data_IF_343392013447
#
_entry.id   IF_343392013447
#
_cell.length_a   1.000
_cell.length_b   1.000
_cell.length_c   1.000
_cell.angle_alpha   90.00
_cell.angle_beta   90.00
_cell.angle_gamma   90.00
#
_symmetry.space_group_name_H-M   'P 1'
#
loop_
_entity.id
_entity.type
_entity.pdbx_description
1 polymer ?
#
# COMPACT_ATOMS: atom_id res chain seq x y z
N UNK A 1 -4.41 21.86 -17.56
CA UNK A 1 -4.53 21.66 -16.17
C UNK A 1 -5.34 21.91 -15.49
N UNK A 2 -6.05 21.89 -14.71
CA UNK A 2 -6.72 23.02 -13.59
C UNK A 2 -5.75 22.75 -12.24
N UNK A 3 -5.87 23.65 -11.41
CA UNK A 3 -5.30 23.83 -10.55
C UNK A 3 -6.61 24.08 -8.92
N UNK A 4 -6.70 23.33 -8.28
CA UNK A 4 -7.34 23.45 -6.96
C UNK A 4 -6.51 24.31 -6.18
N UNK A 5 -6.58 25.39 -5.41
CA UNK A 5 -5.83 26.08 -4.42
C UNK A 5 -6.65 26.81 -3.41
N UNK A 6 -6.31 27.30 -2.18
CA UNK A 6 -6.86 27.90 -1.94
C UNK A 6 -8.35 27.85 -1.28
N UNK A 7 -8.97 27.00 -1.03
CA UNK A 7 -10.45 26.56 -0.77
C UNK A 7 -10.88 25.34 -0.66
N UNK A 8 -11.83 24.94 -0.40
CA UNK A 8 -12.57 24.03 0.20
C UNK A 8 -13.45 23.28 -1.31
N UNK A 9 -13.62 21.63 -0.70
CA UNK A 9 -14.91 21.43 -1.75
C UNK A 9 -15.88 21.85 -1.83
N UNK A 10 -16.77 21.91 -2.70
CA UNK A 10 -18.61 22.96 -2.79
C UNK A 10 -19.21 21.74 -1.79
N UNK A 11 -19.16 20.46 -2.05
CA UNK A 11 -20.14 19.20 -1.47
C UNK A 11 -19.04 18.58 -1.00
N UNK A 12 -19.39 17.05 -1.06
CA UNK A 12 -18.68 15.73 -0.65
C UNK A 12 -17.75 15.43 -1.23
N UNK A 13 -16.91 16.37 -2.37
CA UNK A 13 -15.98 15.83 -3.56
C UNK A 13 -15.62 17.51 -3.89
N UNK A 14 -14.19 17.52 -4.52
CA UNK A 14 -13.36 18.53 -5.21
C UNK A 14 -13.81 17.79 -6.96
N UNK A 15 -13.44 16.64 -7.04
CA UNK A 15 -13.72 16.12 -8.48
C UNK A 15 -14.49 14.80 -8.14
N UNK A 16 -15.30 14.54 -8.86
CA UNK A 16 -16.36 13.52 -9.28
C UNK A 16 -16.52 12.85 -10.76
N UNK A 17 -15.52 12.01 -10.77
CA UNK A 17 -16.24 11.37 -12.20
C UNK A 17 -17.14 10.31 -12.50
N UNK A 18 -17.94 10.33 -13.23
CA UNK A 18 -18.88 9.55 -13.07
C UNK A 18 -19.55 9.02 -14.43
N UNK A 19 -18.92 7.55 -14.68
CA UNK A 19 -19.43 7.17 -16.07
C UNK A 19 -18.82 6.67 -16.47
N UNK A 20 -17.70 6.32 -18.17
CA UNK A 20 -17.06 5.19 -18.67
C UNK A 20 -16.25 6.07 -19.48
N UNK A 21 -14.81 5.40 -19.80
CA UNK A 21 -13.86 6.55 -20.42
C UNK A 21 -13.41 7.57 -20.35
N UNK A 22 -13.82 7.85 -19.26
CA UNK A 22 -13.42 9.28 -18.89
C UNK A 22 -11.77 9.41 -18.19
N UNK A 23 -11.08 10.25 -18.44
CA UNK A 23 -9.30 10.71 -18.07
C UNK A 23 -9.64 12.33 -17.51
N UNK A 24 -8.90 12.01 -15.98
CA UNK A 24 -8.55 13.16 -15.04
C UNK A 24 -6.93 13.22 -15.24
N UNK A 25 -6.53 14.23 -15.75
CA UNK A 25 -5.12 14.27 -15.85
C UNK A 25 -4.43 15.44 -16.01
N UNK A 26 -2.89 15.99 -15.16
CA UNK A 26 -2.44 17.11 -15.35
C UNK A 26 -3.14 18.07 -14.54
N UNK A 27 -3.61 17.58 -13.41
CA UNK A 27 -4.62 18.21 -12.49
C UNK A 27 -3.80 18.48 -10.91
N UNK A 28 -3.40 19.92 -9.97
CA UNK A 28 -3.03 20.05 -9.12
C UNK A 28 -4.56 20.21 -8.41
N UNK A 29 -4.35 19.28 -6.84
CA UNK A 29 -4.97 19.85 -5.88
C UNK A 29 -4.19 19.86 -4.52
N UNK A 30 -4.32 21.82 -4.15
CA UNK A 30 -3.16 21.96 -3.32
C UNK A 30 -3.80 22.09 -2.08
N UNK A 31 -3.76 21.71 -0.67
CA UNK A 31 -4.53 22.16 0.68
C UNK A 31 -5.75 22.59 0.02
N UNK A 32 -6.53 22.23 -0.28
CA UNK A 32 -7.81 22.38 -0.64
C UNK A 32 -8.64 21.68 0.47
N UNK A 33 -8.27 22.44 1.58
CA UNK A 33 -8.99 21.89 2.50
C UNK A 33 -10.51 22.69 3.36
N UNK A 34 -11.17 21.89 3.71
CA UNK A 34 -12.18 22.57 4.85
C UNK A 34 -11.37 23.34 6.02
N UNK A 35 -12.39 24.60 6.14
CA UNK A 35 -12.15 25.26 7.86
C UNK A 35 -12.35 24.01 8.78
N UNK A 36 -13.40 22.93 8.80
CA UNK A 36 -13.68 21.85 9.41
C UNK A 36 -13.34 20.53 8.95
N UNK A 37 -12.03 20.64 9.03
CA UNK A 37 -11.17 19.08 9.13
C UNK A 37 -11.72 18.02 9.71
N UNK A 38 -12.46 17.96 10.02
CA UNK A 38 -12.99 16.72 10.76
C UNK A 38 -14.67 16.04 10.54
N UNK A 39 -15.16 17.11 10.63
CA UNK A 39 -16.81 17.24 10.78
C UNK A 39 -16.86 16.99 9.10
N UNK A 40 -16.44 17.58 8.60
CA UNK A 40 -16.89 17.35 6.66
C UNK A 40 -16.49 16.41 5.91
N UNK A 41 -17.04 15.52 5.50
CA UNK A 41 -16.74 14.56 4.42
C UNK A 41 -16.17 15.31 3.13
N UNK A 42 -15.19 15.34 2.74
CA UNK A 42 -14.58 16.24 1.49
C UNK A 42 -13.54 15.31 0.74
N UNK A 43 -14.22 14.19 0.01
CA UNK A 43 -12.89 14.01 -1.07
C UNK A 43 -12.12 14.55 -2.11
N UNK A 44 -11.29 14.26 -2.29
CA UNK A 44 -10.81 14.92 -3.15
C UNK A 44 -10.86 14.28 -5.13
N UNK A 45 -10.90 13.07 -4.87
CA UNK A 45 -11.27 12.73 -6.26
C UNK A 45 -12.17 11.48 -6.01
N UNK A 46 -13.19 11.78 -6.53
CA UNK A 46 -14.44 10.45 -6.57
C UNK A 46 -14.72 9.39 -8.12
N UNK A 47 -14.41 8.24 -8.15
CA UNK A 47 -14.40 7.64 -9.49
C UNK A 47 -15.29 6.54 -8.90
N UNK A 48 -16.58 7.00 -10.10
CA UNK A 48 -17.57 5.75 -10.60
C UNK A 48 -17.89 5.41 -11.86
N UNK A 49 -18.02 4.03 -12.18
CA UNK A 49 -18.46 3.87 -13.02
C UNK A 49 -17.44 2.90 -14.02
N UNK A 50 -16.99 2.90 -14.91
CA UNK A 50 -15.71 2.08 -15.96
C UNK A 50 -14.75 2.48 -16.62
N UNK A 51 -13.42 2.09 -16.71
CA UNK A 51 -12.50 2.45 -17.33
C UNK A 51 -12.15 4.04 -17.08
N UNK A 52 -12.26 4.32 -15.75
CA UNK A 52 -11.31 6.02 -15.74
C UNK A 52 -10.09 5.82 -15.19
N UNK A 53 -9.40 7.20 -15.79
CA UNK A 53 -8.20 7.27 -15.59
C UNK A 53 -7.81 8.22 -14.86
N UNK A 54 -6.76 8.40 -13.96
CA UNK A 54 -6.00 9.36 -12.98
C UNK A 54 -4.96 9.09 -13.39
N UNK A 55 -4.39 10.28 -13.98
CA UNK A 55 -2.82 10.57 -14.21
C UNK A 55 -2.62 11.47 -14.14
N UNK A 56 -0.81 11.94 -14.19
CA UNK A 56 -0.04 12.66 -14.14
C UNK A 56 -0.45 14.19 -13.12
N UNK A 57 -1.34 13.48 -12.29
CA UNK A 57 -2.14 14.46 -11.10
C UNK A 57 -0.92 14.88 -10.02
N UNK A 58 -1.34 16.06 -9.41
CA UNK A 58 -0.53 16.33 -8.05
C UNK A 58 -1.82 16.66 -7.13
N UNK A 59 -1.61 15.75 -5.63
CA UNK A 59 -2.68 15.54 -4.81
C UNK A 59 -1.42 16.00 -3.43
N UNK A 60 -1.56 16.91 -3.11
CA UNK A 60 -0.55 18.13 -1.77
C UNK A 60 -1.34 18.60 -0.68
N UNK A 61 -0.90 18.34 0.10
CA UNK A 61 -1.38 18.79 2.11
C UNK A 61 -2.87 18.12 1.74
N UNK A 62 -3.41 17.36 1.87
CA UNK A 62 -4.85 17.10 2.36
C UNK A 62 -4.88 16.84 3.46
N UNK A 63 -5.41 17.56 4.77
CA UNK A 63 -5.65 17.54 6.17
C UNK A 63 -7.06 16.72 6.43
N UNK A 64 -7.64 17.12 5.98
CA UNK A 64 -9.12 16.83 6.65
C UNK A 64 -9.30 15.06 6.63
N UNK A 65 -10.53 15.16 7.26
CA UNK A 65 -10.70 13.44 7.54
C UNK A 65 -11.99 13.21 6.50
N UNK A 66 -11.25 12.55 5.40
CA UNK A 66 -11.93 11.93 4.13
C UNK A 66 -11.29 11.48 3.50
N UNK A 67 -10.88 10.00 2.28
CA UNK A 67 -10.02 9.78 1.27
C UNK A 67 -9.56 10.99 0.59
N UNK A 68 -8.45 10.57 0.05
CA UNK A 68 -8.03 11.13 -0.99
C UNK A 68 -8.54 11.06 -2.32
N UNK A 69 -8.23 9.88 -2.68
CA UNK A 69 -9.00 9.48 -4.06
C UNK A 69 -10.05 8.07 -3.55
N UNK A 70 -10.97 8.05 -3.58
CA UNK A 70 -11.99 6.96 -3.85
C UNK A 70 -12.51 6.19 -5.37
N UNK A 71 -12.15 5.20 -5.12
CA UNK A 71 -13.05 4.21 -6.19
C UNK A 71 -14.81 3.57 -5.62
N UNK A 72 -15.59 4.26 -6.08
CA UNK A 72 -16.81 3.67 -5.67
C UNK A 72 -17.19 2.28 -6.75
N UNK A 73 -17.92 1.29 -6.05
CA UNK A 73 -18.16 0.06 -6.84
C UNK A 73 -19.21 -0.56 -7.08
N UNK A 74 -19.79 -0.89 -8.33
CA UNK A 74 -21.36 -1.14 -8.49
C UNK A 74 -20.75 -3.09 -8.17
N UNK A 75 -21.79 -3.51 -7.37
CA UNK A 75 -21.32 -5.13 -6.90
C UNK A 75 -21.26 -6.08 -8.14
N UNK A 76 -20.60 -6.74 -8.56
CA UNK A 76 -20.47 -7.65 -9.53
C UNK A 76 -20.08 -6.95 -10.68
N UNK A 77 -19.59 -5.93 -10.87
CA UNK A 77 -19.68 -5.05 -11.84
C UNK A 77 -18.08 -4.59 -12.00
N UNK A 78 -17.05 -5.76 -12.54
CA UNK A 78 -15.29 -4.82 -12.95
C UNK A 78 -15.01 -3.60 -12.92
N UNK A 79 -14.38 -2.42 -12.37
CA UNK A 79 -14.04 -1.18 -12.46
C UNK A 79 -13.15 -0.92 -13.79
N UNK A 80 -12.00 -1.51 -13.82
CA UNK A 80 -11.56 -1.36 -14.76
C UNK A 80 -10.30 0.09 -14.55
N UNK A 81 -10.32 0.46 -13.61
CA UNK A 81 -9.61 1.83 -13.56
C UNK A 81 -8.06 1.31 -13.64
N UNK A 82 -7.45 2.77 -14.14
CA UNK A 82 -6.14 3.43 -13.96
C UNK A 82 -5.96 4.64 -13.36
N UNK A 83 -5.20 4.17 -12.38
CA UNK A 83 -4.14 5.21 -11.44
C UNK A 83 -3.11 5.29 -11.49
N UNK A 84 -2.63 6.02 -12.63
CA UNK A 84 -1.16 6.17 -12.40
C UNK A 84 -0.44 7.02 -12.75
N UNK A 85 1.10 7.70 -12.60
CA UNK A 85 1.72 8.46 -12.67
C UNK A 85 1.53 9.53 -12.11
N UNK A 86 0.65 9.62 -11.02
CA UNK A 86 0.32 10.55 -9.96
C UNK A 86 1.45 10.78 -8.91
N UNK A 87 1.37 11.77 -8.11
CA UNK A 87 1.92 12.61 -6.94
C UNK A 87 1.53 12.96 -5.97
N UNK A 88 1.22 11.96 -5.39
CA UNK A 88 0.51 12.23 -3.76
C UNK A 88 1.16 12.73 -2.85
N UNK A 89 1.50 13.38 -2.81
CA UNK A 89 2.59 14.16 -1.77
C UNK A 89 1.87 14.73 -0.46
N UNK A 90 2.54 14.25 1.29
CA UNK A 90 2.01 15.50 2.14
C UNK A 90 0.82 15.06 2.34
N UNK A 91 0.32 13.83 2.79
CA UNK A 91 -0.73 13.41 3.31
C UNK A 91 -0.75 13.66 5.07
N UNK A 92 -0.85 14.60 5.59
CA UNK A 92 -0.72 14.48 7.16
C UNK A 92 -0.98 13.74 8.17
N UNK A 93 -0.49 13.12 9.03
CA UNK A 93 -1.21 12.27 10.39
C UNK A 93 -2.40 13.01 10.66
N UNK A 94 -3.51 12.14 10.42
CA UNK A 94 -5.09 12.58 10.87
C UNK A 94 -4.90 12.32 12.51
N UNK A 95 -5.80 12.93 13.34
CA UNK A 95 -6.03 12.99 14.81
C UNK A 95 -6.43 11.09 15.27
N UNK A 96 -5.72 10.37 14.92
CA UNK A 96 -5.66 9.36 15.23
C UNK A 96 -6.68 8.16 14.80
N UNK A 97 -7.80 8.80 13.96
CA UNK A 97 -8.51 7.98 13.73
C UNK A 97 -8.79 7.32 12.03
N UNK A 98 -9.86 6.66 11.69
CA UNK A 98 -10.08 6.05 10.50
C UNK A 98 -10.33 7.70 9.68
N UNK A 99 -10.22 7.02 8.54
CA UNK A 99 -10.76 8.08 7.57
C UNK A 99 -10.06 8.92 6.84
N UNK A 100 -9.20 8.29 6.89
CA UNK A 100 -7.58 9.71 6.60
C UNK A 100 -6.58 8.77 5.41
N UNK A 101 -7.24 8.04 4.44
CA UNK A 101 -6.36 6.95 3.73
C UNK A 101 -6.35 7.93 2.32
N UNK A 102 -5.26 7.85 1.71
CA UNK A 102 -4.59 8.50 0.08
C UNK A 102 -5.58 7.62 -0.89
N UNK A 103 -5.68 6.54 -0.84
CA UNK A 103 -6.42 5.73 -1.67
C UNK A 103 -7.21 4.85 -1.21
N UNK A 104 -8.83 4.61 -1.81
CA UNK A 104 -9.42 3.63 -1.02
C UNK A 104 -10.00 3.05 -2.43
N UNK A 105 -10.05 1.44 -2.75
CA UNK A 105 -10.66 0.68 -4.25
C UNK A 105 -11.49 -0.04 -3.44
N UNK A 106 -13.07 0.26 -3.49
CA UNK A 106 -14.43 0.23 -2.67
C UNK A 106 -14.27 0.08 -1.55
N UNK A 107 -15.14 -0.36 -1.18
CA UNK A 107 -15.47 -0.50 0.92
C UNK A 107 -15.98 -2.31 0.45
N UNK A 108 -15.97 -2.48 1.77
CA UNK A 108 -16.05 -3.72 2.68
C UNK A 108 -17.73 -4.30 1.98
N UNK A 109 -18.56 -3.69 1.99
CA UNK A 109 -20.37 -3.70 1.36
C UNK A 109 -19.52 -4.93 -0.19
N UNK A 110 -18.75 -4.56 -1.12
CA UNK A 110 -18.54 -4.55 -2.66
C UNK A 110 -17.53 -6.01 -2.37
N UNK A 111 -16.73 -6.21 -1.79
CA UNK A 111 -15.18 -6.58 -1.19
C UNK A 111 -14.81 -7.92 -2.38
N UNK A 112 -15.94 -8.37 -1.94
CA UNK A 112 -16.13 -9.81 -2.44
C UNK A 112 -16.26 -9.94 -4.68
N UNK A 113 -16.68 -8.66 -5.15
CA UNK A 113 -16.17 -8.77 -5.80
C UNK A 113 -15.09 -8.09 -7.04
N UNK A 114 -14.98 -7.94 -7.85
CA UNK A 114 -13.64 -7.75 -8.80
C UNK A 114 -13.65 -7.07 -9.59
N UNK A 115 -12.63 -5.60 -8.77
CA UNK A 115 -12.79 -4.67 -9.57
C UNK A 115 -11.62 -4.20 -10.51
N UNK A 116 -10.64 -5.17 -10.62
CA UNK A 116 -9.93 -5.15 -11.53
C UNK A 116 -8.81 -3.47 -11.78
N UNK A 117 -8.83 -2.69 -10.76
CA UNK A 117 -8.28 -1.50 -10.76
C UNK A 117 -6.88 -2.20 -11.07
N UNK A 118 -6.14 -0.81 -11.68
CA UNK A 118 -4.60 -0.62 -11.51
C UNK A 118 -4.20 0.18 -10.92
N UNK A 119 -3.49 0.16 -10.46
CA UNK A 119 -2.73 1.45 -9.20
C UNK A 119 -0.84 1.17 -9.66
N UNK A 120 -0.40 2.06 -10.77
CA UNK A 120 0.85 2.18 -11.08
C UNK A 120 1.71 2.97 -11.63
N UNK A 121 2.81 2.90 -11.24
CA UNK A 121 3.66 4.31 -11.28
C UNK A 121 3.68 5.26 -10.65
N UNK A 122 2.78 5.37 -9.40
CA UNK A 122 2.60 6.74 -8.64
C UNK A 122 4.16 7.27 -7.58
N UNK A 123 3.75 8.35 -7.52
CA UNK A 123 4.87 8.64 -6.17
C UNK A 123 3.75 8.78 -4.97
N UNK A 124 3.92 8.14 -3.91
CA UNK A 124 3.65 8.52 -2.71
C UNK A 124 4.42 8.76 -1.64
N UNK A 125 4.43 10.05 -1.29
CA UNK A 125 5.81 10.74 -0.88
C UNK A 125 5.00 11.32 0.66
N UNK A 126 5.39 10.87 1.52
CA UNK A 126 5.27 11.14 3.49
C UNK A 126 3.10 11.18 3.34
N UNK A 127 2.75 10.12 2.88
CA UNK A 127 1.14 9.98 2.96
C UNK A 127 1.52 9.25 4.26
N UNK A 128 0.86 10.08 5.15
CA UNK A 128 1.12 9.73 7.10
C UNK A 128 -0.12 9.92 7.51
N UNK A 129 -1.42 9.64 6.82
CA UNK A 129 -2.44 10.43 7.25
C UNK A 129 -3.05 9.19 8.16
N UNK A 130 -2.99 7.85 8.19
CA UNK A 130 -3.44 7.28 9.18
C UNK A 130 -2.78 5.60 8.76
N UNK A 131 -3.16 4.18 9.37
CA UNK A 131 -2.38 3.04 8.91
C UNK A 131 -2.67 2.37 7.84
N UNK A 132 -3.95 2.72 7.03
CA UNK A 132 -3.91 2.20 5.49
C UNK A 132 -3.78 4.02 4.75
N UNK A 133 -2.39 3.77 4.07
CA UNK A 133 -1.94 4.93 2.77
C UNK A 133 -2.58 4.39 1.51
N UNK A 134 -2.87 3.20 1.38
CA UNK A 134 -3.50 2.55 0.12
C UNK A 134 -4.57 1.53 0.94
N UNK A 135 -5.51 1.61 0.88
CA UNK A 135 -6.21 0.24 1.04
C UNK A 135 -7.29 -0.31 0.33
N UNK A 136 -6.67 -1.27 -0.01
CA UNK A 136 -7.60 -2.17 -1.31
C UNK A 136 -8.60 -2.84 -0.27
N UNK A 137 -9.98 -2.82 -1.36
CA UNK A 137 -11.36 -3.32 -0.36
C UNK A 137 -12.28 -3.59 -1.60
N UNK A 138 -11.57 -4.45 -2.96
CA UNK A 138 -12.12 -5.17 -3.73
C UNK A 138 -11.40 -6.25 -4.60
N UNK A 139 -11.62 -7.20 -5.22
CA UNK A 139 -11.06 -8.58 -5.40
C UNK A 139 -10.25 -7.92 -6.88
N UNK A 140 -8.89 -8.56 -7.04
CA UNK A 140 -8.01 -8.53 -8.15
C UNK A 140 -7.45 -7.19 -8.66
N UNK A 141 -7.47 -6.49 -7.69
CA UNK A 141 -6.87 -5.40 -7.78
C UNK A 141 -5.03 -5.67 -8.35
N UNK A 142 -4.39 -4.29 -9.21
CA UNK A 142 -3.23 -4.65 -9.60
C UNK A 142 -2.59 -3.98 -9.35
N UNK A 143 -1.93 -3.47 -8.17
CA UNK A 143 -1.12 -2.27 -7.51
C UNK A 143 0.74 -3.04 -7.88
N UNK A 144 1.27 -1.75 -8.66
CA UNK A 144 2.56 -2.00 -9.33
C UNK A 144 3.69 -1.28 -9.71
N UNK A 145 5.26 -1.45 -9.71
CA UNK A 145 5.67 -0.12 -9.65
C UNK A 145 5.46 1.28 -9.17
N UNK A 146 5.12 1.28 -8.04
CA UNK A 146 5.11 2.43 -7.41
C UNK A 146 6.12 2.41 -6.16
N UNK A 147 6.10 3.82 -6.03
CA UNK A 147 7.26 4.37 -4.96
C UNK A 147 6.49 4.95 -3.75
N UNK A 148 7.29 3.90 -2.62
CA UNK A 148 6.10 4.51 -1.30
C UNK A 148 7.65 5.60 -0.78
N UNK A 149 7.76 6.75 -0.72
CA UNK A 149 8.62 7.42 0.06
C UNK A 149 8.64 8.08 1.68
N UNK A 150 8.88 7.65 2.29
CA UNK A 150 8.45 7.98 4.13
C UNK A 150 7.10 8.44 4.52
N UNK A 151 6.59 7.23 3.78
CA UNK A 151 5.15 7.26 4.02
C UNK A 151 4.97 6.57 5.62
N UNK A 152 4.53 7.38 6.33
CA UNK A 152 3.74 6.70 7.59
C UNK A 152 2.32 5.83 7.46
N UNK A 153 2.52 4.98 6.83
CA UNK A 153 1.18 4.24 6.76
C UNK A 153 1.83 2.84 5.88
N UNK A 154 0.89 2.21 5.20
CA UNK A 154 0.94 0.60 4.63
C UNK A 154 0.12 0.50 3.42
N UNK A 155 0.64 0.14 2.15
CA UNK A 155 -0.46 -0.63 1.43
C UNK A 155 -1.04 -1.92 1.78
N UNK A 156 -2.72 -1.80 2.37
CA UNK A 156 -2.83 -2.47 2.98
C UNK A 156 -4.15 -3.40 1.90
N UNK A 157 -3.68 -4.69 1.65
CA UNK A 157 -5.02 -5.35 1.25
C UNK A 157 -6.15 -5.65 2.27
N UNK A 158 -7.27 -4.95 2.51
CA UNK A 158 -7.91 -4.78 3.71
C UNK A 158 -8.71 -5.79 3.39
N UNK A 159 -9.63 -5.56 2.05
CA UNK A 159 -10.98 -6.47 2.09
C UNK A 159 -10.67 -7.01 0.22
N UNK A 160 -11.39 -8.45 0.09
CA UNK A 160 -11.47 -8.57 -1.39
C UNK A 160 -10.24 -9.79 -1.67
N UNK A 161 -10.16 -10.51 -2.48
CA UNK A 161 -9.14 -11.60 -2.77
C UNK A 161 -8.28 -11.44 -4.31
N UNK A 162 -7.33 -12.18 -4.35
CA UNK A 162 -6.73 -12.29 -5.55
C UNK A 162 -5.79 -10.80 -6.19
N UNK A 163 -5.73 -10.02 -5.53
CA UNK A 163 -5.20 -8.92 -5.87
C UNK A 163 -3.64 -9.16 -5.68
N UNK A 164 -2.78 -8.59 -6.73
CA UNK A 164 -1.31 -8.81 -7.04
C UNK A 164 -0.31 -7.49 -6.43
N UNK A 165 0.32 -7.41 -5.74
CA UNK A 165 1.32 -6.43 -5.33
C UNK A 165 2.53 -6.43 -6.20
N UNK A 166 2.80 -5.89 -7.01
CA UNK A 166 4.00 -6.21 -7.49
C UNK A 166 5.41 -5.14 -7.75
N UNK A 167 6.58 -5.54 -7.65
CA UNK A 167 7.62 -4.52 -8.44
C UNK A 167 7.30 -3.29 -7.10
N UNK A 168 6.91 -2.82 -6.45
CA UNK A 168 6.88 -1.55 -5.51
C UNK A 168 7.55 -1.48 -4.95
N UNK A 169 8.66 -0.15 -4.82
CA UNK A 169 9.62 0.43 -4.08
C UNK A 169 9.04 0.65 -2.18
N UNK A 170 9.17 0.29 -1.39
CA UNK A 170 8.84 0.66 -0.28
C UNK A 170 10.09 1.58 0.87
N UNK A 171 10.45 2.71 0.80
CA UNK A 171 11.76 3.64 1.02
C UNK A 171 11.19 4.02 2.68
N UNK A 172 11.24 3.67 3.45
CA UNK A 172 10.99 4.14 4.67
C UNK A 172 12.25 5.06 5.60
N UNK A 173 13.28 4.70 5.22
CA UNK A 173 14.33 6.13 5.52
C UNK A 173 14.70 5.82 7.10
N UNK A 174 14.07 4.89 7.75
CA UNK A 174 13.70 4.66 9.52
C UNK A 174 13.07 5.66 9.66
N UNK A 175 12.27 6.66 8.87
CA UNK A 175 11.15 7.36 9.25
C UNK A 175 9.96 6.88 10.57
N UNK A 176 9.63 7.30 11.56
CA UNK A 176 8.86 6.39 12.37
C UNK A 176 7.43 6.31 11.66
N UNK A 177 7.17 5.12 12.24
CA UNK A 177 5.77 4.15 11.42
C UNK A 177 5.44 4.15 10.21
N UNK A 178 6.92 4.28 9.37
CA UNK A 178 6.98 3.79 7.63
C UNK A 178 6.58 2.18 8.53
N UNK A 179 5.43 1.55 7.25
CA UNK A 179 5.35 0.71 6.79
C UNK A 179 5.35 0.30 5.25
N UNK A 180 5.09 -1.38 5.21
CA UNK A 180 5.16 -1.82 3.81
C UNK A 180 3.79 -2.56 3.60
N UNK A 181 3.80 -3.75 3.11
CA UNK A 181 2.52 -4.16 2.60
C UNK A 181 1.57 -4.79 4.11
N UNK A 182 0.39 -4.66 4.16
CA UNK A 182 -0.57 -5.63 5.16
C UNK A 182 -1.59 -6.61 4.59
N UNK A 183 -1.92 -7.92 5.05
CA UNK A 183 -2.59 -9.03 3.45
C UNK A 183 -3.84 -9.56 5.14
N UNK A 184 -4.76 -8.97 4.54
CA UNK A 184 -6.10 -10.17 4.24
C UNK A 184 -6.72 -10.66 3.35
N UNK A 185 -7.49 -11.55 3.49
CA UNK A 185 -7.95 -12.24 2.42
C UNK A 185 -7.17 -13.62 2.01
N UNK A 186 -7.73 -13.85 0.68
CA UNK A 186 -7.35 -14.77 -0.32
C UNK A 186 -6.49 -15.32 -1.04
N UNK A 187 -5.69 -15.39 -1.98
CA UNK A 187 -5.18 -15.56 -3.25
C UNK A 187 -4.56 -14.98 -3.60
N UNK A 188 -3.89 -13.95 -2.49
CA UNK A 188 -2.87 -12.81 -2.87
C UNK A 188 -1.77 -13.05 -3.58
N UNK A 189 -0.81 -12.21 -4.59
CA UNK A 189 1.13 -12.20 -4.27
C UNK A 189 1.52 -10.77 -4.54
N UNK A 190 2.31 -11.06 -3.44
CA UNK A 190 3.48 -10.05 -3.19
C UNK A 190 4.12 -10.34 -3.32
N UNK A 191 5.23 -9.90 -5.00
CA UNK A 191 6.45 -10.45 -5.57
C UNK A 191 7.77 -9.41 -6.07
N UNK A 192 8.67 -9.27 -6.02
CA UNK A 192 9.47 -8.49 -6.66
C UNK A 192 9.44 -6.93 -5.78
N UNK A 193 8.98 -6.94 -4.34
CA UNK A 193 8.78 -5.52 -4.14
C UNK A 193 10.44 -5.48 -3.26
N UNK A 194 10.81 -4.37 -3.24
CA UNK A 194 11.46 -3.77 -2.35
C UNK A 194 11.30 -3.21 -0.96
N UNK A 195 11.46 -3.27 0.01
CA UNK A 195 11.13 -3.21 1.52
C UNK A 195 12.76 -2.24 1.97
N UNK A 196 12.75 -1.36 2.18
CA UNK A 196 14.15 -0.58 2.67
C UNK A 196 14.01 0.46 3.93
N UNK A 197 14.69 -0.13 4.73
CA UNK A 197 14.74 0.86 5.89
C UNK A 197 12.94 1.26 6.57
N UNK A 198 12.33 0.16 6.60
CA UNK A 198 10.93 0.67 7.29
C UNK A 198 10.96 0.06 9.16
N UNK A 199 10.28 0.86 9.40
CA UNK A 199 9.95 0.59 10.73
C UNK A 199 8.84 -0.40 11.29
N UNK A 200 8.27 -0.85 10.57
CA UNK A 200 7.88 -1.95 11.23
C UNK A 200 5.85 -1.37 11.17
N UNK A 201 5.72 -0.88 11.08
CA UNK A 201 4.40 -0.03 10.77
C UNK A 201 3.48 -1.22 10.38
N UNK A 202 2.49 -1.66 11.33
CA UNK A 202 1.76 -3.00 11.14
C UNK A 202 2.33 -4.03 11.36
N UNK A 203 3.33 -4.09 12.29
CA UNK A 203 3.84 -5.31 12.55
C UNK A 203 5.10 -5.92 11.64
N UNK A 204 4.99 -5.47 10.83
CA UNK A 204 6.87 -5.83 9.82
C UNK A 204 6.89 -4.74 8.87
N UNK A 205 7.95 -5.31 7.55
CA UNK A 205 7.64 -4.72 6.36
C UNK A 205 6.60 -5.29 6.20
N UNK A 206 6.91 -6.60 6.04
CA UNK A 206 5.38 -7.43 5.26
C UNK A 206 4.51 -8.44 6.13
N UNK A 207 2.94 -8.10 6.41
CA UNK A 207 2.45 -8.60 7.67
C UNK A 207 1.45 -9.25 6.96
N UNK A 208 1.36 -10.48 7.37
CA UNK A 208 0.26 -11.23 7.08
C UNK A 208 -0.58 -11.43 8.16
N UNK A 209 -2.18 -11.16 8.29
CA UNK A 209 -3.07 -10.66 9.20
C UNK A 209 -3.58 -12.15 9.90
N UNK A 210 -3.71 -12.06 11.38
CA UNK A 210 -4.72 -13.40 11.66
C UNK A 210 -6.06 -12.54 11.13
N UNK A 211 -7.01 -13.60 11.39
CA UNK A 211 -8.22 -13.40 11.24
C UNK A 211 -9.57 -14.18 12.02
N UNK A 212 -10.61 -13.46 12.29
CA UNK A 212 -12.03 -13.87 12.89
C UNK A 212 -12.29 -15.76 12.35
N UNK A 213 -13.00 -16.25 13.24
CA UNK A 213 -13.39 -17.78 12.89
C UNK A 213 -14.69 -17.72 11.45
N UNK A 214 -15.46 -16.26 11.81
CA UNK A 214 -16.52 -16.86 11.38
C UNK A 214 -16.92 -14.69 10.66
N UNK A 215 -15.94 -13.95 10.46
CA UNK A 215 -15.88 -12.84 9.69
C UNK A 215 -17.26 -12.17 9.26
N UNK A 216 -17.29 -11.38 9.68
CA UNK A 216 -18.77 -10.61 7.96
C UNK A 216 -18.18 -9.63 7.06
N UNK A 217 -18.52 -9.03 6.60
CA UNK A 217 -17.82 -8.51 5.35
C UNK A 217 -16.48 -7.10 5.48
N UNK A 218 -16.76 -6.43 6.66
CA UNK A 218 -15.91 -5.62 7.66
C UNK A 218 -15.45 -6.07 8.23
N UNK A 219 -15.26 -7.66 8.87
CA UNK A 219 -14.34 -7.99 9.83
C UNK A 219 -12.96 -8.39 8.92
N UNK A 220 -12.51 -9.42 9.37
CA UNK A 220 -11.01 -10.08 9.41
C UNK A 220 -10.84 -10.91 8.55
N UNK A 221 -11.07 -10.73 7.76
CA UNK A 221 -10.75 -11.92 6.88
C UNK A 221 -8.98 -13.20 7.10
N UNK A 222 -9.40 -14.04 6.90
CA UNK A 222 -8.03 -15.20 7.34
C UNK A 222 -7.71 -15.35 5.92
N UNK A 223 -6.09 -14.90 6.26
CA UNK A 223 -5.63 -14.94 5.22
C UNK A 223 -5.20 -16.79 4.50
N UNK A 224 -5.00 -16.98 3.26
CA UNK A 224 -5.20 -18.01 2.58
C UNK A 224 -4.53 -18.28 1.55
N UNK A 225 -3.94 -18.80 1.06
CA UNK A 225 -3.39 -18.79 -0.51
C UNK A 225 -2.44 -17.90 -0.67
N UNK A 226 -1.57 -17.25 0.17
CA UNK A 226 -0.57 -16.49 -0.46
C UNK A 226 0.73 -16.63 -1.22
N UNK A 227 1.37 -15.64 -1.96
CA UNK A 227 2.37 -15.85 -2.07
C UNK A 227 3.09 -14.72 -2.07
N UNK A 228 4.54 -15.01 -1.20
CA UNK A 228 5.59 -13.55 -1.44
C UNK A 228 6.62 -14.53 -1.67
N UNK A 229 7.17 -13.89 -3.23
CA UNK A 229 7.86 -14.14 -4.07
C UNK A 229 8.85 -13.29 -4.75
N UNK A 230 10.08 -13.36 -4.40
CA UNK A 230 11.33 -12.55 -5.12
C UNK A 230 11.26 -11.30 -4.42
N UNK A 231 10.71 -10.73 -3.53
CA UNK A 231 11.08 -9.49 -2.68
C UNK A 231 12.47 -9.63 -1.81
N UNK A 232 12.97 -7.78 -2.05
CA UNK A 232 13.80 -7.56 -1.30
C UNK A 232 13.68 -6.99 -0.11
N UNK A 233 14.26 -7.04 1.61
CA UNK A 233 13.68 -6.93 2.45
C UNK A 233 15.33 -6.16 3.22
N UNK A 234 15.84 -5.04 3.08
CA UNK A 234 17.48 -4.38 3.60
C UNK A 234 17.12 -3.10 4.48
N UNK A 235 17.31 -3.77 5.43
CA UNK A 235 18.06 -2.00 6.75
C UNK A 235 16.94 -1.81 7.33
N UNK A 236 15.52 -2.89 7.67
CA UNK A 236 14.11 -2.71 8.63
C UNK A 236 14.81 -2.84 9.84
N UNK A 237 14.30 -1.61 10.30
CA UNK A 237 14.40 -2.06 11.85
C UNK A 237 13.07 -2.72 12.49
N UNK A 238 12.06 -2.76 11.99
CA UNK A 238 11.02 -3.94 12.74
C UNK A 238 11.52 -5.28 11.42
N UNK A 239 10.61 -6.67 11.61
CA UNK A 239 10.56 -7.92 10.70
C UNK A 239 10.54 -7.56 9.66
N UNK A 240 11.07 -8.31 8.77
CA UNK A 240 10.97 -8.34 7.07
C UNK A 240 9.75 -8.89 6.96
N UNK A 241 9.45 -10.12 7.61
CA UNK A 241 8.04 -10.81 7.43
C UNK A 241 7.62 -10.95 8.58
N UNK A 242 6.18 -10.85 8.88
CA UNK A 242 5.43 -11.48 10.46
C UNK A 242 4.27 -12.20 9.65
N UNK A 243 3.96 -13.51 10.27
CA UNK A 243 2.72 -14.25 9.60
C UNK A 243 1.95 -14.46 11.15
N UNK A 244 1.73 -14.02 11.63
CA UNK A 244 0.72 -14.14 12.89
C UNK A 244 0.35 -12.54 13.68
N UNK A 245 0.64 -11.83 12.80
CA UNK A 245 -0.22 -9.97 12.89
C UNK A 245 -1.46 -9.77 13.38
N UNK A 246 -1.49 -9.84 14.92
CA UNK A 246 -2.64 -9.37 15.79
C UNK A 246 -3.78 -10.54 16.16
N UNK A 247 -2.86 -11.75 15.55
CA UNK A 247 -3.40 -13.40 16.69
C UNK A 247 -3.52 -12.90 18.20
N UNK A 248 -4.72 -13.32 18.19
CA UNK A 248 -5.29 -12.88 19.82
C UNK A 248 -6.84 -11.59 19.64
N UNK A 249 -7.28 -11.86 20.66
CA UNK A 249 -8.38 -10.18 20.48
C UNK A 249 -9.72 -10.81 19.48
N UNK A 250 -9.81 -12.20 19.63
CA UNK A 250 -11.07 -11.91 18.53
C UNK A 250 -10.43 -12.53 16.85
N UNK A 251 -9.23 -12.71 16.96
CA UNK A 251 -8.78 -13.40 15.63
C UNK A 251 -7.63 -14.47 15.52
N UNK A 252 -8.39 -15.42 15.55
CA UNK A 252 -8.33 -17.11 16.38
C UNK A 252 -7.68 -17.60 14.97
N UNK A 253 -7.63 -17.53 13.92
CA UNK A 253 -7.08 -18.02 12.35
C UNK A 253 -5.80 -17.35 12.16
N UNK A 254 -5.23 -18.37 12.16
CA UNK A 254 -3.65 -18.10 11.54
C UNK A 254 -4.12 -18.23 10.31
N UNK A 255 -2.81 -17.48 9.27
CA UNK A 255 -2.22 -17.59 7.88
C UNK A 255 -2.31 -19.09 7.63
N UNK A 256 -3.03 -19.30 6.32
CA UNK A 256 -2.66 -20.54 5.67
C UNK A 256 -2.21 -20.57 4.34
N UNK A 257 -1.71 -22.12 3.89
CA UNK A 257 -1.39 -22.20 2.42
C UNK A 257 -0.28 -20.70 2.04
N UNK A 258 0.41 -20.29 2.52
CA UNK A 258 1.80 -19.07 2.27
C UNK A 258 2.82 -19.99 1.60
N UNK A 259 2.98 -19.60 0.67
CA UNK A 259 4.51 -19.96 0.31
C UNK A 259 5.54 -18.29 -0.17
N UNK A 260 6.31 -18.79 0.74
CA UNK A 260 7.71 -17.92 0.90
C UNK A 260 8.66 -18.48 -0.08
N UNK A 261 9.10 -17.84 -1.36
CA UNK A 261 10.28 -18.43 -1.84
C UNK A 261 11.08 -17.49 -2.48
N UNK A 262 12.69 -17.27 -2.67
CA UNK A 262 13.22 -16.60 -3.29
C UNK A 262 13.52 -14.85 -2.85
N UNK A 263 12.75 -14.92 -1.57
CA UNK A 263 13.12 -13.54 -1.19
C UNK A 263 14.93 -13.19 -0.30
N UNK A 264 14.88 -11.87 -0.51
CA UNK A 264 16.29 -11.98 0.14
C UNK A 264 15.75 -10.57 0.92
N UNK A 265 16.68 -11.34 2.49
CA UNK A 265 16.26 -10.65 3.86
C UNK A 265 17.54 -10.20 4.12
N UNK A 266 17.82 -8.75 4.90
CA UNK A 266 18.66 -8.69 5.28
C UNK A 266 18.80 -7.84 6.65
N UNK A 267 18.72 -8.29 7.69
CA UNK A 267 18.96 -7.24 8.83
C UNK A 267 19.80 -7.28 10.12
N UNK A 268 19.80 -6.76 11.08
CA UNK A 268 21.21 -6.61 11.83
C UNK A 268 20.77 -7.87 13.24
N UNK A 269 19.28 -7.94 13.31
CA UNK A 269 18.51 -9.16 14.30
C UNK A 269 17.99 -10.04 13.43
N UNK A 270 18.81 -11.45 13.33
CA UNK A 270 18.28 -12.68 12.00
C UNK A 270 17.37 -13.17 13.16
N UNK A 271 17.08 -13.05 14.44
CA UNK A 271 16.30 -14.12 14.50
C UNK A 271 14.92 -13.01 15.02
N UNK A 272 15.11 -11.80 14.76
CA UNK A 272 13.67 -11.27 14.71
C UNK A 272 12.90 -10.86 13.25
N UNK A 273 13.77 -11.52 11.90
CA UNK A 273 13.49 -11.14 10.42
C UNK A 273 12.44 -11.75 10.33
N UNK A 274 12.09 -12.79 10.75
CA UNK A 274 10.53 -13.46 10.40
C UNK A 274 9.56 -13.67 12.06
N UNK A 275 8.97 -12.39 11.82
CA UNK A 275 8.43 -13.66 12.91
C UNK A 275 6.66 -14.07 12.95
N UNK A 276 6.58 -14.79 13.76
CA UNK A 276 5.12 -15.69 14.17
C UNK A 276 5.20 -16.94 13.35
N UNK A 277 6.40 -17.39 12.60
CA UNK A 277 5.98 -18.76 11.41
C UNK A 277 6.22 -19.95 12.51
N UNK A 278 6.60 -19.40 13.71
CA UNK A 278 6.79 -20.93 14.69
C UNK A 278 5.50 -21.18 15.35
N UNK A 279 4.10 -20.32 14.92
CA UNK A 279 3.23 -20.87 15.68
C UNK A 279 2.56 -22.28 15.15
N UNK A 280 1.92 -23.30 15.75
CA UNK A 280 1.10 -24.48 15.46
C UNK A 280 0.30 -23.60 15.05
N UNK A 281 -0.32 -24.28 13.46
CA UNK A 281 -1.18 -23.85 12.45
C UNK A 281 -0.70 -22.61 11.45
N UNK A 282 0.09 -22.25 11.72
CA UNK A 282 1.14 -21.38 10.74
C UNK A 282 1.39 -22.78 9.65
N UNK A 283 0.47 -22.43 8.81
CA UNK A 283 1.45 -23.73 7.26
C UNK A 283 1.91 -22.94 6.42
N UNK A 284 3.69 -23.39 6.23
CA UNK A 284 3.80 -22.46 5.07
C UNK A 284 4.90 -23.02 4.23
N UNK A 285 5.11 -22.68 3.12
CA UNK A 285 6.56 -23.43 2.09
C UNK A 285 7.66 -22.33 2.69
N UNK A 286 8.77 -22.77 2.75
CA UNK A 286 9.87 -21.55 2.42
C UNK A 286 11.33 -22.20 1.89
N UNK A 287 11.10 -21.73 0.79
CA UNK A 287 12.12 -22.63 0.05
C UNK A 287 12.78 -21.16 -0.74
N UNK A 288 14.01 -21.35 -1.10
CA UNK A 288 15.09 -20.19 -1.71
C UNK A 288 15.54 -19.27 -1.00
N UNK A 289 14.48 -18.96 0.30
CA UNK A 289 15.38 -17.51 0.16
C UNK A 289 16.59 -17.11 1.01
N UNK A 290 17.32 -16.37 0.65
CA UNK A 290 18.71 -15.76 1.16
C UNK A 290 18.32 -14.54 2.42
N UNK A 291 18.86 -15.37 3.39
CA UNK A 291 19.19 -13.89 4.84
C UNK A 291 20.66 -13.92 5.04
N UNK A 292 21.15 -12.39 5.12
CA UNK A 292 21.89 -12.37 5.37
C UNK A 292 22.45 -11.42 6.85
N UNK A 293 23.06 -11.41 7.45
CA UNK A 293 23.54 -10.53 8.49
C UNK A 293 23.93 -9.28 8.17
N UNK A 294 23.74 -8.49 8.93
CA UNK A 294 24.31 -7.25 9.59
C UNK A 294 23.96 -5.92 8.40
N UNK A 295 22.90 -5.70 8.00
CA UNK A 295 22.21 -4.75 7.04
C UNK A 295 22.78 -4.73 5.90
N UNK A 296 23.75 -5.10 5.48
CA UNK A 296 24.69 -5.58 3.68
C UNK A 296 23.67 -6.51 3.19
N UNK A 297 23.87 -6.32 2.20
CA UNK A 297 22.93 -7.14 1.01
C UNK A 297 24.42 -7.50 -0.08
N UNK A 298 25.40 -8.75 -0.39
CA UNK A 298 26.39 -8.97 -1.76
C UNK A 298 25.96 -8.42 -2.42
N UNK A 299 26.91 -7.48 -3.15
CA UNK A 299 26.60 -7.29 -4.51
C UNK A 299 25.94 -8.23 -5.52
N UNK A 300 26.65 -9.20 -5.71
CA UNK A 300 26.08 -10.50 -6.29
C UNK A 300 24.53 -10.80 -6.21
N UNK A 301 23.70 -10.37 -5.31
CA UNK A 301 22.52 -10.63 -4.66
C UNK A 301 22.09 -9.59 -5.77
N UNK A 302 22.11 -7.94 -5.48
CA UNK A 302 22.12 -7.34 -6.00
C UNK A 302 22.13 -7.12 -7.96
N UNK A 303 22.74 -7.65 -8.30
CA UNK A 303 22.79 -7.81 -9.52
C UNK A 303 22.27 -8.91 -9.96
N UNK A 304 21.37 -9.59 -9.38
CA UNK A 304 20.25 -11.02 -9.89
C UNK A 304 18.88 -10.88 -9.95
N UNK A 305 18.81 -9.71 -8.90
CA UNK A 305 17.81 -8.69 -9.04
C UNK A 305 17.23 -7.74 -9.60
N UNK A 306 17.13 -8.12 -11.08
CA UNK A 306 17.05 -7.26 -12.18
C UNK A 306 15.96 -6.40 -12.27
N UNK A 307 15.97 -5.06 -11.86
CA UNK A 307 17.48 -4.20 -12.14
C UNK A 307 17.70 -3.83 -10.65
N UNK A 308 18.77 -3.70 -10.70
CA UNK A 308 19.52 -3.57 -9.07
C UNK A 308 19.25 -2.42 -8.39
N UNK A 309 18.66 -1.96 -7.25
CA UNK A 309 19.03 -0.87 -6.61
C UNK A 309 20.31 -1.08 -6.03
N UNK A 310 21.31 -0.03 -6.50
CA UNK A 310 22.53 0.14 -6.44
C UNK A 310 22.82 1.36 -5.43
N UNK A 311 24.16 1.81 -4.72
CA UNK A 311 24.53 2.90 -3.90
C UNK A 311 23.94 4.17 -4.07
N UNK A 312 23.20 4.29 -5.78
CA UNK A 312 23.05 5.30 -6.61
C UNK A 312 21.05 6.08 -6.49
N UNK A 313 21.00 4.95 -5.69
CA UNK A 313 19.43 5.29 -5.73
C UNK A 313 19.02 6.21 -4.42
N UNK A 314 19.94 6.20 -3.71
CA UNK A 314 19.76 7.15 -1.95
C UNK A 314 20.39 8.40 -2.00
N UNK A 315 21.33 9.53 -2.81
CA UNK A 315 21.41 10.72 -3.02
C UNK A 315 22.62 11.40 -3.31
N UNK A 316 22.50 11.94 -5.02
CA UNK A 316 23.89 12.51 -5.56
C UNK A 316 23.28 14.20 -6.44
N UNK A 317 24.17 14.78 -6.00
CA UNK A 317 23.65 16.22 -6.80
C UNK A 317 23.01 16.36 -7.74
N UNK A 318 23.71 15.29 -9.01
CA UNK A 318 23.62 15.53 -10.13
C UNK A 318 21.93 15.69 -10.98
N UNK A 319 21.11 15.17 -10.31
CA UNK A 319 19.66 15.84 -10.77
C UNK A 319 19.20 17.46 -10.31
N UNK A 320 19.89 17.87 -10.07
CA UNK A 320 19.99 19.41 -9.98
C UNK A 320 19.52 20.28 -11.39
N UNK A 321 20.58 20.10 -12.27
CA UNK A 321 21.14 20.26 -13.32
C UNK A 321 20.63 19.71 -14.84
N UNK A 322 19.29 18.95 -14.79
CA UNK A 322 18.74 19.05 -16.18
C UNK A 322 17.15 19.54 -15.99
N UNK A 323 16.81 19.82 -15.03
CA UNK A 323 15.67 20.90 -14.90
C UNK A 323 15.93 22.10 -15.25
N UNK A 324 16.67 22.77 -16.53
CA UNK A 324 16.15 24.05 -17.42
C UNK A 324 15.38 23.67 -18.36
#
# INVERSE_FOLDING_TARGET
GFWFAKGQAPEKYVIAIEGTHCRLTNTVIDSYNPADLEGREDKWVSLKGQYLVVDHCTFHDKRSKSVTLTVWRTPGVPDHHTIELNHFHVRPRGNGGNGYETIRIGTSEESESNSLTTVRSNLFEQCDGEMEAVSVKAGNCHIHDNTFSECAGTLTLRHGNGSKVEKNLFSGKRKEGTGGVRVYGVGHSVTGNAFIGLTGRGGAALSLMAGEKSPKLSGFQPVENVRIEGNLFAANVGPAIRLDEQYGDGRAVLPKSVAVRANVLSGSDLQGLVAGGDRPGVAMIWEQNQIFSGNQIPASVTSAISPPLTADDVGAPWFRDRVR
#
